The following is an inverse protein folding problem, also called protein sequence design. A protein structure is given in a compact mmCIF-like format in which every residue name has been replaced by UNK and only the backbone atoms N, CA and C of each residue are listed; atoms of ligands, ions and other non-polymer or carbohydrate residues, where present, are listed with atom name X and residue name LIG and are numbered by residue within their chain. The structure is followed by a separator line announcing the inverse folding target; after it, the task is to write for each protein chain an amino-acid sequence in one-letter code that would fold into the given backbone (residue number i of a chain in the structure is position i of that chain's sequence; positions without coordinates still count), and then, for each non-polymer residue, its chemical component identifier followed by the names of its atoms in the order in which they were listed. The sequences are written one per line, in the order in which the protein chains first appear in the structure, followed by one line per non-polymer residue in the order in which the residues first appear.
data_IF_800765690932
#
_entry.id   IF_800765690932
#
_cell.length_a   1.000
_cell.length_b   1.000
_cell.length_c   1.000
_cell.angle_alpha   90.00
_cell.angle_beta   90.00
_cell.angle_gamma   90.00
#
_symmetry.space_group_name_H-M   'P 1'
#
loop_
_entity.id
_entity.type
_entity.pdbx_description
1 polymer ?
#
# COMPACT_ATOMS: atom_id res chain seq x y z
N UNK A 1 4.13 -10.50 -20.44
CA UNK A 1 3.05 -9.56 -19.27
C UNK A 1 4.04 -10.12 -17.57
N UNK A 2 4.16 -8.98 -16.86
CA UNK A 2 4.92 -9.06 -15.70
C UNK A 2 3.49 -8.95 -14.49
N UNK A 3 3.26 -10.07 -13.50
CA UNK A 3 2.43 -9.43 -12.58
C UNK A 3 2.89 -9.54 -11.21
N UNK A 4 2.87 -8.04 -10.96
CA UNK A 4 3.43 -8.28 -9.01
C UNK A 4 2.55 -8.31 -8.38
N UNK A 5 1.94 -9.54 -7.34
CA UNK A 5 1.33 -9.24 -6.17
C UNK A 5 1.84 -8.39 -5.09
N UNK A 6 1.59 -7.16 -4.70
CA UNK A 6 2.19 -6.26 -4.13
C UNK A 6 1.21 -6.81 -2.72
N UNK A 7 0.28 -7.34 -2.35
CA UNK A 7 -0.86 -7.13 -0.60
C UNK A 7 0.24 -7.85 0.16
N UNK A 8 0.33 -7.02 1.18
CA UNK A 8 1.09 -7.48 2.51
C UNK A 8 2.83 -6.70 2.16
N UNK A 9 3.44 -6.35 1.37
CA UNK A 9 4.51 -5.39 1.53
C UNK A 9 4.06 -4.34 2.48
N UNK A 10 4.53 -3.91 3.27
CA UNK A 10 4.70 -3.04 4.59
C UNK A 10 4.82 -1.78 4.01
N UNK A 11 4.64 -0.83 3.89
CA UNK A 11 4.92 0.54 3.17
C UNK A 11 4.59 1.40 4.39
N UNK A 12 5.91 1.79 5.42
CA UNK A 12 6.18 2.15 6.64
C UNK A 12 5.67 3.27 6.39
N UNK A 13 5.50 4.27 5.46
CA UNK A 13 5.14 5.70 6.07
C UNK A 13 4.13 5.88 4.07
N UNK A 14 3.70 6.89 4.22
CA UNK A 14 2.89 7.73 2.70
C UNK A 14 3.97 8.24 2.38
N UNK A 15 3.84 8.01 0.94
CA UNK A 15 5.46 8.71 0.22
C UNK A 15 5.22 8.33 -1.39
N UNK A 16 6.67 9.11 -2.08
CA UNK A 16 6.91 8.37 -3.38
C UNK A 16 7.83 6.95 -2.98
N UNK A 17 7.53 6.20 -3.69
CA UNK A 17 8.38 5.05 -3.76
C UNK A 17 8.62 4.74 -5.31
N UNK A 18 9.44 4.13 -5.82
CA UNK A 18 9.94 3.17 -7.03
C UNK A 18 10.04 1.83 -6.98
N UNK A 19 9.75 0.72 -7.52
CA UNK A 19 10.01 -0.47 -7.99
C UNK A 19 10.68 -0.36 -8.77
N UNK A 20 12.38 -0.93 -8.54
CA UNK A 20 13.38 -0.72 -9.86
C UNK A 20 13.45 -2.70 -9.70
N UNK A 21 13.42 -2.46 -11.26
CA UNK A 21 13.84 -4.01 -11.99
C UNK A 21 15.22 -4.35 -12.63
N UNK A 22 16.03 -4.96 -11.83
CA UNK A 22 17.25 -5.43 -12.13
C UNK A 22 17.66 -6.80 -12.68
N UNK A 23 18.25 -6.54 -13.97
CA UNK A 23 19.17 -7.14 -14.57
C UNK A 23 20.70 -7.65 -14.87
N UNK A 24 21.16 -8.19 -14.38
CA UNK A 24 22.52 -8.13 -14.01
C UNK A 24 23.20 -6.82 -13.26
N UNK A 25 22.54 -6.20 -12.32
CA UNK A 25 23.30 -5.68 -12.16
C UNK A 25 22.60 -4.22 -12.42
N UNK A 26 22.10 -4.02 -13.48
CA UNK A 26 21.47 -3.07 -14.75
C UNK A 26 20.16 -2.96 -14.39
N UNK A 27 19.69 -1.16 -14.79
CA UNK A 27 17.98 -1.42 -14.12
C UNK A 27 17.67 -1.18 -15.69
N UNK A 28 16.54 -2.36 -15.19
CA UNK A 28 15.69 -2.40 -16.52
C UNK A 28 14.82 -1.47 -16.62
N UNK A 29 13.91 -1.53 -15.49
CA UNK A 29 12.61 -0.66 -15.60
C UNK A 29 12.90 0.20 -14.05
N UNK A 30 11.99 1.07 -14.07
CA UNK A 30 11.45 1.83 -12.67
C UNK A 30 10.51 2.24 -12.46
N UNK A 31 9.11 1.85 -11.73
CA UNK A 31 7.74 1.95 -11.71
C UNK A 31 7.73 2.65 -10.62
N UNK A 32 6.79 4.29 -10.66
CA UNK A 32 7.02 5.09 -9.98
C UNK A 32 5.68 5.03 -8.78
N UNK A 33 5.84 4.71 -7.77
CA UNK A 33 4.58 4.51 -6.71
C UNK A 33 4.30 5.57 -5.82
N UNK A 34 2.94 5.94 -5.46
CA UNK A 34 2.38 6.86 -4.85
C UNK A 34 1.58 6.25 -3.83
N UNK A 35 2.40 5.90 -2.73
CA UNK A 35 2.09 5.39 -1.43
C UNK A 35 0.60 6.27 -0.67
N UNK A 36 -0.14 5.87 -0.60
CA UNK A 36 -1.53 6.59 0.12
C UNK A 36 -1.70 6.12 1.21
N UNK A 37 -1.80 7.01 2.25
CA UNK A 37 -2.63 6.66 3.93
C UNK A 37 -3.82 6.42 3.54
N UNK A 38 -4.08 4.77 3.40
CA UNK A 38 -5.53 3.91 3.43
C UNK A 38 -6.13 4.67 4.74
N UNK A 39 -7.14 5.82 4.66
CA UNK A 39 -8.17 6.43 5.92
C UNK A 39 -8.55 4.85 5.95
N UNK A 40 -8.48 4.14 7.06
CA UNK A 40 -9.54 3.07 7.44
C UNK A 40 -11.08 3.47 7.19
N UNK A 41 -11.94 3.04 6.81
CA UNK A 41 -13.55 3.30 6.43
C UNK A 41 -13.64 2.88 7.69
N UNK A 42 -13.79 3.68 9.33
CA UNK A 42 -14.33 3.46 10.40
C UNK A 42 -15.89 2.97 10.21
N UNK A 43 -16.17 1.49 10.39
CA UNK A 43 -17.43 1.03 10.52
C UNK A 43 -18.39 2.27 11.31
N UNK A 44 -19.41 2.40 10.72
CA UNK A 44 -20.25 3.22 11.79
C UNK A 44 -20.61 2.83 13.34
N UNK A 45 -20.14 3.92 13.74
CA UNK A 45 -20.39 4.26 15.14
C UNK A 45 -21.64 2.90 15.49
N UNK A 46 -20.93 1.85 16.10
CA UNK A 46 -22.43 1.32 17.07
C UNK A 46 -22.81 2.19 17.77
N UNK A 47 -24.23 2.18 17.87
CA UNK A 47 -24.93 3.14 19.02
C UNK A 47 -24.50 2.20 20.21
N UNK A 48 -24.20 3.29 21.76
CA UNK A 48 -24.27 2.65 22.85
C UNK A 48 -25.26 1.88 23.42
N UNK A 49 -24.91 0.53 23.79
CA UNK A 49 -25.61 0.31 24.49
C UNK A 49 -26.97 0.68 25.61
N UNK A 50 -27.70 0.68 25.28
CA UNK A 50 -28.94 0.79 26.26
C UNK A 50 -28.94 -0.45 27.43
N UNK A 51 -28.46 0.02 28.83
CA UNK A 51 -28.65 -0.34 29.96
C UNK A 51 -29.87 -0.23 30.18
N UNK A 52 -30.32 -1.51 30.48
CA UNK A 52 -31.92 -1.59 31.49
C UNK A 52 -31.06 -2.40 32.50
#
# INVERSE_FOLDING_TARGET
NLTLNMQGLPIPEPGQYSFDIYWNQDILASIPLQAVQAQNPRPPNKPPPTET
#
